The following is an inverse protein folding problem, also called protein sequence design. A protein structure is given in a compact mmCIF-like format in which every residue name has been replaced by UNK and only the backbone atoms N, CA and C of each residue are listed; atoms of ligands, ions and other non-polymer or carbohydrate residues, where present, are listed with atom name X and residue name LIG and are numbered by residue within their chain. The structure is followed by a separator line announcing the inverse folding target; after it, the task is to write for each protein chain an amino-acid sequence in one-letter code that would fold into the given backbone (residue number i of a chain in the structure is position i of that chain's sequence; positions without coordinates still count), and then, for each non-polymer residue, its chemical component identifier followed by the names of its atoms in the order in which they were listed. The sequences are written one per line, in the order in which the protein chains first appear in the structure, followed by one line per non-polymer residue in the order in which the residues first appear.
data_IF_284986375941
#
_entry.id   IF_284986375941
#
_cell.length_a   1.000
_cell.length_b   1.000
_cell.length_c   1.000
_cell.angle_alpha   90.00
_cell.angle_beta   90.00
_cell.angle_gamma   90.00
#
_symmetry.space_group_name_H-M   'P 1'
#
loop_
_entity.id
_entity.type
_entity.pdbx_description
1 polymer ?
#
# COMPACT_ATOMS: atom_id res chain seq x y z
N UNK A 1 -68.46 -34.12 -5.15
CA UNK A 1 -68.72 -33.54 -3.53
C UNK A 1 -67.07 -33.29 -3.25
N UNK A 2 -67.31 -31.88 -2.67
CA UNK A 2 -66.29 -30.97 -2.29
C UNK A 2 -64.80 -31.03 -2.34
N UNK A 3 -64.00 -30.10 -2.92
CA UNK A 3 -64.28 -28.99 -2.54
C UNK A 3 -63.58 -28.09 -1.15
N UNK A 4 -62.07 -27.63 -0.99
CA UNK A 4 -61.47 -26.09 -0.51
C UNK A 4 -60.07 -26.22 -0.89
N UNK A 5 -60.38 -25.08 -1.80
CA UNK A 5 -60.24 -23.63 -1.02
C UNK A 5 -58.65 -23.61 -0.76
N UNK A 6 -57.75 -22.68 -1.15
CA UNK A 6 -57.08 -21.71 -0.69
C UNK A 6 -56.38 -21.13 0.30
N UNK A 7 -55.47 -20.50 0.57
CA UNK A 7 -55.00 -19.27 1.48
C UNK A 7 -54.17 -19.22 2.51
N UNK A 8 -52.78 -19.06 2.22
CA UNK A 8 -52.61 -17.61 3.77
C UNK A 8 -51.69 -18.55 4.43
N UNK A 9 -49.90 -17.68 4.36
CA UNK A 9 -49.22 -17.65 5.63
C UNK A 9 -47.71 -18.46 4.74
N UNK A 10 -46.50 -18.10 4.85
CA UNK A 10 -45.94 -16.97 5.04
C UNK A 10 -44.69 -16.35 4.40
N UNK A 11 -44.68 -15.44 3.66
CA UNK A 11 -43.95 -14.78 3.08
C UNK A 11 -42.90 -14.47 4.16
N UNK A 12 -41.52 -15.13 4.74
CA UNK A 12 -40.53 -14.62 5.54
C UNK A 12 -39.38 -15.06 5.00
N UNK A 13 -38.46 -13.95 4.45
CA UNK A 13 -37.05 -13.84 4.57
C UNK A 13 -36.23 -14.37 3.70
N UNK A 14 -36.77 -14.50 2.65
CA UNK A 14 -34.90 -14.90 1.59
C UNK A 14 -34.67 -13.33 1.34
N UNK A 15 -34.01 -13.04 2.47
CA UNK A 15 -33.54 -11.60 2.20
C UNK A 15 -32.13 -11.48 3.38
N UNK A 16 -31.42 -12.63 3.56
CA UNK A 16 -30.12 -11.86 4.23
C UNK A 16 -29.00 -12.05 3.20
N UNK A 17 -29.17 -11.29 1.55
CA UNK A 17 -27.99 -11.24 1.00
C UNK A 17 -27.06 -9.62 1.83
N UNK A 18 -26.34 -10.83 2.38
CA UNK A 18 -24.99 -9.93 2.82
C UNK A 18 -24.18 -9.67 1.43
N UNK A 19 -24.26 -8.63 0.39
CA UNK A 19 -23.47 -8.46 -0.32
C UNK A 19 -22.25 -7.78 0.34
N UNK A 20 -21.37 -8.34 0.98
CA UNK A 20 -19.86 -8.15 1.09
C UNK A 20 -19.34 -7.80 -0.42
N UNK A 21 -19.30 -6.73 -0.84
CA UNK A 21 -18.72 -6.02 -1.95
C UNK A 21 -17.38 -6.32 -1.99
N UNK A 22 -16.86 -7.07 -2.70
CA UNK A 22 -15.41 -7.56 -2.75
C UNK A 22 -14.84 -6.09 -3.35
N UNK A 23 -14.11 -5.92 -2.25
CA UNK A 23 -13.06 -4.26 -2.49
C UNK A 23 -12.35 -4.69 -3.81
N UNK A 24 -13.52 -3.25 -4.79
CA UNK A 24 -13.17 -3.31 -6.47
C UNK A 24 -11.50 -2.67 -6.47
N UNK A 25 -10.78 -3.76 -6.74
CA UNK A 25 -9.58 -2.50 -6.71
C UNK A 25 -9.08 -2.21 -7.66
N UNK A 26 -9.46 -0.64 -6.58
CA UNK A 26 -8.78 0.57 -7.08
C UNK A 26 -7.68 0.40 -7.81
N UNK A 27 -7.58 1.07 -9.34
CA UNK A 27 -6.58 1.12 -10.03
C UNK A 27 -5.84 1.83 -9.94
N UNK A 28 -6.02 3.00 -8.63
CA UNK A 28 -5.35 4.21 -8.65
C UNK A 28 -5.38 4.70 -7.04
N UNK A 29 -4.46 5.17 -6.64
CA UNK A 29 -3.68 5.41 -5.33
C UNK A 29 -5.04 6.61 -4.56
N UNK A 30 -5.90 6.55 -3.56
CA UNK A 30 -7.29 7.08 -3.21
C UNK A 30 -6.82 7.52 -1.34
N UNK A 31 -6.98 8.47 -1.07
CA UNK A 31 -6.77 8.68 0.60
C UNK A 31 -7.88 9.78 0.50
N UNK A 32 -8.71 8.87 1.71
CA UNK A 32 -9.50 9.43 2.52
C UNK A 32 -9.34 10.23 3.28
N UNK A 33 -10.03 11.98 3.03
CA UNK A 33 -10.02 13.22 3.75
C UNK A 33 -10.33 12.95 5.76
N UNK A 34 -9.50 12.50 6.56
CA UNK A 34 -10.07 12.29 8.06
C UNK A 34 -10.63 13.98 8.82
N UNK A 35 -11.25 13.94 8.51
CA UNK A 35 -12.17 15.39 9.85
C UNK A 35 -11.64 16.67 8.69
N UNK A 36 -11.45 16.57 8.14
CA UNK A 36 -11.34 17.73 7.32
C UNK A 36 -10.13 17.86 7.04
N UNK A 37 -8.91 17.59 7.60
CA UNK A 37 -7.47 17.54 7.62
C UNK A 37 -6.83 16.98 6.43
N UNK A 38 -6.53 18.30 5.40
CA UNK A 38 -6.44 17.95 4.01
C UNK A 38 -4.42 17.93 4.07
N UNK A 39 -4.12 18.71 5.43
CA UNK A 39 -2.90 18.54 5.23
C UNK A 39 -1.85 17.09 5.10
N UNK A 40 -2.69 16.57 6.34
CA UNK A 40 -2.61 14.94 6.50
C UNK A 40 -2.91 13.78 5.73
N UNK A 41 -4.14 14.40 4.69
CA UNK A 41 -3.81 13.58 3.79
C UNK A 41 -3.40 13.62 2.59
N UNK A 42 -2.81 14.38 2.11
CA UNK A 42 -1.85 14.94 1.19
C UNK A 42 -0.26 14.29 1.77
N UNK A 43 0.22 14.40 3.08
CA UNK A 43 1.19 13.62 4.01
C UNK A 43 1.10 12.61 3.27
N UNK A 44 0.38 11.79 4.07
CA UNK A 44 -0.48 10.55 3.78
C UNK A 44 -0.33 9.60 2.34
N UNK A 45 -0.71 10.89 1.10
CA UNK A 45 -1.04 10.59 -0.23
C UNK A 45 0.57 10.40 -0.72
N UNK A 46 1.29 11.56 -0.82
CA UNK A 46 2.89 11.52 -1.13
C UNK A 46 3.45 10.51 -0.26
N UNK A 47 3.37 9.76 0.60
CA UNK A 47 4.14 8.70 1.12
C UNK A 47 3.66 7.67 0.36
N UNK A 48 2.42 7.33 0.31
CA UNK A 48 1.75 5.82 -0.02
C UNK A 48 2.38 5.93 -2.19
N UNK A 49 2.64 7.23 -2.63
CA UNK A 49 3.20 7.74 -3.80
C UNK A 49 4.58 7.45 -4.06
N UNK A 50 5.41 7.29 -2.70
CA UNK A 50 7.01 6.71 -2.46
C UNK A 50 7.17 5.40 -2.88
N UNK A 51 6.31 5.34 -1.44
CA UNK A 51 6.12 3.82 -1.21
C UNK A 51 6.15 3.00 -2.06
N UNK A 52 4.98 3.48 -3.40
CA UNK A 52 5.14 2.27 -4.70
C UNK A 52 5.92 2.78 -5.81
N UNK A 53 7.05 3.96 -5.25
CA UNK A 53 7.82 4.11 -6.43
C UNK A 53 6.86 5.16 -7.26
N UNK A 54 6.10 5.01 -7.54
CA UNK A 54 5.78 5.85 -8.87
C UNK A 54 6.31 7.42 -9.23
N UNK A 55 7.29 8.54 -7.95
CA UNK A 55 7.89 8.93 -8.63
C UNK A 55 8.86 8.81 -9.26
N UNK A 56 9.54 8.21 -8.85
CA UNK A 56 10.78 7.33 -9.41
C UNK A 56 10.72 6.88 -11.05
N UNK A 57 9.42 6.08 -11.21
CA UNK A 57 9.25 5.31 -12.28
C UNK A 57 8.55 6.59 -13.72
N UNK A 58 7.86 7.70 -12.85
CA UNK A 58 7.91 8.49 -13.76
C UNK A 58 9.01 9.50 -14.29
N UNK A 59 9.91 9.92 -13.09
CA UNK A 59 11.43 10.34 -13.52
C UNK A 59 12.31 9.71 -14.46
N UNK A 60 12.35 8.50 -14.38
CA UNK A 60 13.41 7.89 -14.70
C UNK A 60 12.68 7.39 -16.57
N UNK A 61 11.01 7.57 -16.49
CA UNK A 61 10.71 7.36 -18.19
C UNK A 61 11.24 9.41 -18.81
N UNK A 62 11.09 9.97 -18.49
CA UNK A 62 11.46 11.23 -18.97
C UNK A 62 12.50 11.67 -19.94
N UNK A 63 13.90 10.55 -19.97
CA UNK A 63 14.34 10.34 -21.30
C UNK A 63 15.09 9.23 -21.02
N UNK A 64 15.45 8.57 -22.34
CA UNK A 64 15.89 7.63 -22.90
C UNK A 64 17.29 7.24 -22.12
N UNK A 65 17.68 6.09 -21.51
CA UNK A 65 18.50 5.87 -20.61
C UNK A 65 18.99 4.40 -21.23
N UNK A 66 20.29 4.66 -22.26
CA UNK A 66 20.81 2.93 -22.57
C UNK A 66 20.64 1.83 -21.82
N UNK A 67 20.57 0.92 -22.00
CA UNK A 67 20.05 -0.83 -20.87
C UNK A 67 21.43 -0.58 -20.10
N UNK A 68 22.64 -0.63 -20.32
CA UNK A 68 23.85 -0.76 -19.85
C UNK A 68 24.31 0.16 -19.00
N UNK A 69 23.39 1.67 -18.97
CA UNK A 69 23.70 2.32 -17.84
C UNK A 69 22.63 2.17 -16.76
N UNK A 70 21.49 1.92 -17.12
CA UNK A 70 20.55 1.41 -16.06
C UNK A 70 20.96 0.49 -15.07
N UNK A 71 21.31 -0.60 -15.78
CA UNK A 71 22.32 -2.03 -15.39
C UNK A 71 23.29 -1.41 -14.25
N UNK A 72 24.08 -0.49 -14.40
CA UNK A 72 25.41 0.19 -13.87
C UNK A 72 24.36 1.56 -12.52
N UNK A 73 23.75 1.73 -12.66
CA UNK A 73 22.80 2.20 -11.59
C UNK A 73 22.23 1.64 -10.29
N UNK A 74 21.46 0.47 -10.91
CA UNK A 74 20.67 -0.72 -10.42
C UNK A 74 22.03 -1.16 -9.32
N UNK A 75 23.09 -1.68 -9.95
CA UNK A 75 24.53 -2.41 -9.34
C UNK A 75 24.87 -1.10 -7.68
N UNK A 76 24.82 -0.08 -8.83
CA UNK A 76 25.59 1.17 -7.98
C UNK A 76 24.07 1.36 -6.94
N UNK A 77 22.61 1.48 -6.68
CA UNK A 77 21.96 1.62 -5.78
C UNK A 77 21.82 0.57 -4.84
N UNK A 78 21.97 -1.09 -5.17
CA UNK A 78 22.13 -1.95 -4.34
C UNK A 78 23.46 -1.99 -3.17
N UNK A 79 24.54 -1.49 -4.14
CA UNK A 79 25.92 -1.67 -3.26
C UNK A 79 25.65 -0.30 -2.53
N UNK A 80 24.86 0.31 -2.94
CA UNK A 80 24.65 1.91 -1.44
C UNK A 80 23.68 1.28 -0.44
N UNK A 81 22.63 0.56 -1.35
CA UNK A 81 21.60 -0.25 -0.17
C UNK A 81 21.61 -0.38 0.90
N UNK A 82 23.24 -1.85 0.57
CA UNK A 82 24.31 -2.62 1.53
C UNK A 82 25.04 -1.89 2.55
N UNK A 83 25.80 -1.10 1.89
CA UNK A 83 26.84 0.34 2.44
C UNK A 83 25.82 0.39 3.96
N UNK A 84 24.71 1.18 3.28
CA UNK A 84 23.75 1.94 4.59
C UNK A 84 23.73 1.08 5.46
N UNK A 85 23.27 -0.43 5.50
CA UNK A 85 22.40 -1.38 5.99
C UNK A 85 23.78 -2.02 7.46
N UNK A 86 24.48 -2.01 6.74
CA UNK A 86 25.70 -2.16 6.83
C UNK A 86 26.16 -1.39 8.68
N UNK A 87 26.42 0.21 7.74
CA UNK A 87 26.59 0.89 8.80
C UNK A 87 25.77 1.21 10.06
N UNK A 88 24.50 0.77 9.65
CA UNK A 88 23.51 0.99 10.80
C UNK A 88 23.40 -0.02 11.60
N UNK A 89 23.78 -0.94 11.38
CA UNK A 89 24.37 -2.42 11.92
C UNK A 89 25.09 -2.09 13.42
N UNK A 90 26.30 -1.19 12.56
CA UNK A 90 27.32 -1.03 13.28
C UNK A 90 27.18 -0.35 14.08
N UNK A 91 26.37 1.41 13.55
CA UNK A 91 26.23 2.17 14.36
C UNK A 91 25.47 1.39 15.92
N UNK A 92 24.41 0.66 15.66
CA UNK A 92 23.23 0.12 16.55
C UNK A 92 24.33 -0.60 17.46
N UNK A 93 25.38 -1.61 16.89
CA UNK A 93 26.58 -2.46 17.99
C UNK A 93 27.01 -1.47 18.30
N UNK A 94 27.51 -0.24 18.12
CA UNK A 94 28.28 0.77 19.30
C UNK A 94 27.40 1.08 20.19
N UNK A 95 26.33 1.84 19.55
CA UNK A 95 25.30 2.25 20.87
C UNK A 95 24.85 1.22 21.56
N UNK A 96 24.82 0.47 21.27
CA UNK A 96 24.18 -0.73 22.49
C UNK A 96 24.86 -1.24 23.34
N UNK A 97 26.51 -1.07 23.01
CA UNK A 97 27.71 -1.53 23.84
C UNK A 97 27.69 -0.86 24.68
N UNK A 98 27.76 0.91 24.06
CA UNK A 98 27.77 2.55 25.22
C UNK A 98 26.79 2.28 26.38
N UNK A 99 25.75 2.11 25.56
CA UNK A 99 24.25 2.01 26.61
C UNK A 99 24.42 0.93 28.00
N UNK A 100 24.76 -0.15 27.75
CA UNK A 100 24.87 -1.03 28.42
C UNK A 100 26.71 -1.27 29.48
N UNK A 101 26.80 -0.07 29.88
CA UNK A 101 28.26 0.17 30.57
C UNK A 101 29.11 -0.19 30.48
N UNK A 102 30.26 0.24 29.09
CA UNK A 102 31.63 -0.87 29.01
C UNK A 102 31.74 0.62 27.66
#
# INVERSE_FOLDING_TARGET
MAGARCQGAAITQALTQQQSGAPQQRRFISVDVPNGNVDKAWRTLSRKLREEGYIDKAQSKKFFVKPSEQRKVEAASSRRRYRKQQFSELLRWVMQRKTRGF
#
